data_IF_865799497856
#
_entry.id   IF_865799497856
#
_cell.length_a   1.000
_cell.length_b   1.000
_cell.length_c   1.000
_cell.angle_alpha   90.00
_cell.angle_beta   90.00
_cell.angle_gamma   90.00
#
_symmetry.space_group_name_H-M   'P 1'
#
loop_
_entity.id
_entity.type
_entity.pdbx_description
1 polymer ?
#
# COMPACT_ATOMS: atom_id res chain seq x y z
N UNK A 1 -5.43 8.30 -21.53
CA UNK A 1 -6.35 9.28 -20.23
C UNK A 1 -6.50 8.66 -18.94
N UNK A 2 -7.83 7.69 -18.61
CA UNK A 2 -7.96 6.83 -17.35
C UNK A 2 -6.90 6.14 -16.79
N UNK A 3 -6.07 5.52 -17.43
CA UNK A 3 -4.88 4.37 -17.24
C UNK A 3 -3.76 5.15 -16.92
N UNK A 4 -3.55 6.19 -17.72
CA UNK A 4 -2.14 7.46 -17.02
C UNK A 4 -2.19 7.84 -15.84
N UNK A 5 -3.66 8.24 -14.83
CA UNK A 5 -3.63 8.41 -14.17
C UNK A 5 -3.45 7.23 -13.12
N UNK A 6 -3.78 6.14 -12.96
CA UNK A 6 -3.96 4.67 -12.28
C UNK A 6 -2.48 4.36 -12.04
N UNK A 7 -1.72 4.19 -13.17
CA UNK A 7 -0.06 4.46 -13.22
C UNK A 7 0.58 5.43 -12.48
N UNK A 8 0.27 6.78 -12.65
CA UNK A 8 0.80 8.27 -11.36
C UNK A 8 0.45 7.61 -10.41
N UNK A 9 -0.73 7.12 -9.97
CA UNK A 9 -1.19 6.95 -8.60
C UNK A 9 -0.24 5.69 -8.03
N UNK A 10 0.19 4.45 -8.99
CA UNK A 10 0.41 3.69 -8.07
C UNK A 10 2.39 3.82 -8.08
N UNK A 11 2.91 4.43 -8.88
CA UNK A 11 3.94 5.08 -8.76
C UNK A 11 4.00 5.62 -7.46
N UNK A 12 3.66 7.25 -7.48
CA UNK A 12 3.19 7.84 -6.23
C UNK A 12 3.15 7.00 -4.89
N UNK A 13 2.42 6.28 -4.45
CA UNK A 13 2.22 5.37 -3.71
C UNK A 13 3.14 4.64 -3.47
N UNK A 14 3.78 3.94 -4.41
CA UNK A 14 5.28 3.29 -4.24
C UNK A 14 6.36 4.12 -4.05
N UNK A 15 7.08 5.27 -3.83
CA UNK A 15 7.44 6.00 -3.73
C UNK A 15 6.90 6.46 -2.18
N UNK A 16 5.87 7.16 -1.95
CA UNK A 16 5.43 7.54 -0.77
C UNK A 16 5.48 6.39 0.51
N UNK A 17 5.26 5.29 0.37
CA UNK A 17 5.33 4.16 1.03
C UNK A 17 6.80 3.58 1.62
N UNK A 18 7.34 3.56 0.45
CA UNK A 18 8.90 3.53 1.09
C UNK A 18 10.13 4.51 1.63
N UNK A 19 9.59 6.32 1.48
CA UNK A 19 10.05 7.36 1.94
C UNK A 19 8.96 7.79 3.38
N UNK A 20 8.41 6.99 3.85
CA UNK A 20 7.32 7.17 4.76
C UNK A 20 8.30 6.45 6.23
N UNK A 21 8.25 7.30 7.43
CA UNK A 21 8.64 7.38 8.46
C UNK A 21 7.73 6.24 9.64
N UNK A 22 7.86 4.90 9.72
CA UNK A 22 6.99 4.10 10.74
C UNK A 22 7.72 4.07 11.91
N UNK A 23 6.73 3.91 13.12
CA UNK A 23 7.15 3.41 14.31
C UNK A 23 6.65 1.62 14.41
N UNK A 24 8.03 1.19 14.21
CA UNK A 24 7.95 -0.20 14.33
C UNK A 24 7.09 -1.01 15.44
N UNK A 25 6.25 -1.82 14.46
CA UNK A 25 5.43 -2.99 15.72
C UNK A 25 6.14 -4.15 15.86
N UNK A 26 6.15 -4.87 16.86
CA UNK A 26 6.42 -6.33 16.58
C UNK A 26 5.58 -7.66 16.04
N UNK A 27 5.48 -7.17 14.90
CA UNK A 27 3.97 -8.07 14.16
C UNK A 27 5.20 -8.69 13.14
N UNK A 28 4.72 -10.09 12.88
CA UNK A 28 5.40 -10.49 12.07
C UNK A 28 4.20 -11.43 10.90
N UNK A 29 4.53 -10.86 9.11
CA UNK A 29 3.51 -11.41 8.48
C UNK A 29 4.20 -12.89 7.73
N UNK A 30 3.40 -13.64 7.68
CA UNK A 30 3.41 -15.11 7.35
C UNK A 30 3.51 -14.38 5.42
N UNK A 31 4.03 -14.79 4.44
CA UNK A 31 4.22 -14.69 3.48
C UNK A 31 3.20 -14.99 2.02
N UNK A 32 2.85 -16.11 2.28
CA UNK A 32 1.74 -16.54 1.67
C UNK A 32 0.61 -16.69 2.25
N UNK A 33 0.05 -15.94 3.62
CA UNK A 33 -1.08 -15.85 4.02
C UNK A 33 -1.65 -14.41 3.59
N UNK A 34 -3.53 -14.82 3.72
CA UNK A 34 -3.92 -13.42 3.65
C UNK A 34 -4.26 -12.34 4.63
N UNK A 35 -4.09 -11.36 5.44
CA UNK A 35 -4.29 -10.93 6.70
C UNK A 35 -5.12 -9.69 6.41
N UNK A 36 -6.42 -9.42 7.57
CA UNK A 36 -7.07 -8.62 7.77
C UNK A 36 -6.78 -7.47 8.91
N UNK A 37 -6.78 -6.42 9.11
CA UNK A 37 -6.41 -5.60 9.87
C UNK A 37 -7.11 -4.98 10.73
N UNK A 38 -8.36 -5.21 11.80
CA UNK A 38 -8.79 -4.99 12.16
C UNK A 38 -8.74 -3.50 13.09
N UNK A 39 -9.81 -2.41 13.53
CA UNK A 39 -9.43 -1.91 15.32
C UNK A 39 -9.97 -0.59 15.15
N UNK A 40 -10.02 0.40 15.85
CA UNK A 40 -10.40 1.60 16.10
C UNK A 40 -9.79 2.86 14.81
N UNK A 41 -10.73 3.80 14.50
CA UNK A 41 -10.25 4.99 13.83
C UNK A 41 -8.43 5.19 14.93
N UNK A 42 -7.63 5.81 13.92
CA UNK A 42 -5.99 6.50 14.18
C UNK A 42 -5.72 5.23 15.23
N UNK A 43 -5.71 3.88 15.07
CA UNK A 43 -4.88 3.12 15.81
C UNK A 43 -3.51 3.06 14.88
N UNK A 44 -3.60 3.60 13.75
CA UNK A 44 -2.16 3.17 13.28
C UNK A 44 -2.18 2.03 12.14
N UNK A 45 -3.64 1.54 12.00
CA UNK A 45 -3.75 0.31 10.93
C UNK A 45 -2.76 0.34 9.33
N UNK A 46 -3.50 1.75 8.95
CA UNK A 46 -2.39 2.04 8.03
C UNK A 46 -1.00 1.94 7.78
N UNK A 47 0.02 2.43 8.76
CA UNK A 47 0.96 2.33 9.20
C UNK A 47 2.02 1.05 9.64
N UNK A 48 0.86 0.34 10.10
CA UNK A 48 1.01 -1.16 9.98
C UNK A 48 1.50 -2.12 8.70
N UNK A 49 0.21 -1.62 7.75
CA UNK A 49 0.65 -1.93 6.44
C UNK A 49 2.05 -1.06 6.12
N UNK A 50 2.55 -0.51 5.95
CA UNK A 50 3.55 0.49 5.47
C UNK A 50 4.81 -0.49 6.01
N UNK A 51 4.72 -0.59 6.84
CA UNK A 51 5.54 -1.14 8.00
C UNK A 51 6.05 -2.61 7.00
N UNK A 52 4.78 -3.36 7.27
CA UNK A 52 4.96 -4.71 6.44
C UNK A 52 5.42 -4.49 4.36
N UNK A 53 5.23 -3.53 4.49
CA UNK A 53 5.78 -3.49 2.84
C UNK A 53 7.47 -2.85 2.97
N UNK A 54 7.49 -2.24 3.81
CA UNK A 54 8.99 -1.68 4.03
C UNK A 54 9.75 -2.79 4.38
N UNK A 55 9.21 -3.95 5.43
CA UNK A 55 9.48 -4.98 5.60
C UNK A 55 9.86 -6.22 4.26
N UNK A 56 9.29 -6.33 3.52
CA UNK A 56 9.22 -7.07 2.59
C UNK A 56 9.92 -6.82 1.25
N UNK A 57 10.46 -5.17 1.37
CA UNK A 57 11.00 -4.53 0.22
C UNK A 57 12.95 -5.02 0.92
N UNK A 58 13.00 -4.51 2.57
CA UNK A 58 14.17 -5.19 3.15
C UNK A 58 14.65 -6.43 2.85
N UNK A 59 13.63 -7.80 2.84
CA UNK A 59 13.38 -9.03 2.47
C UNK A 59 14.01 -9.06 1.17
N UNK A 60 14.62 -8.52 -0.02
CA UNK A 60 14.74 -8.24 -1.21
C UNK A 60 13.57 -8.43 -2.15
N UNK A 61 12.58 -8.22 -1.70
CA UNK A 61 11.50 -8.06 -2.66
C UNK A 61 11.79 -7.04 -3.21
N UNK A 62 11.65 -7.03 -4.69
CA UNK A 62 10.87 -5.80 -5.40
C UNK A 62 10.50 -5.20 -5.36
N UNK A 63 10.28 -3.74 -5.58
CA UNK A 63 8.62 -2.17 -4.82
C UNK A 63 8.36 -2.89 -5.98
N UNK A 64 8.07 -2.63 -7.25
CA UNK A 64 7.61 -3.05 -8.77
C UNK A 64 6.84 -4.60 -8.14
N UNK A 65 6.58 -5.52 -7.27
CA UNK A 65 6.45 -6.78 -6.75
C UNK A 65 5.57 -6.22 -6.22
N UNK A 66 5.23 -5.30 -5.28
CA UNK A 66 4.00 -4.95 -4.26
C UNK A 66 3.13 -3.77 -5.24
N UNK A 67 1.42 -4.30 -5.05
CA UNK A 67 0.59 -3.34 -5.21
C UNK A 67 0.24 -2.57 -3.76
N UNK A 68 -0.05 -1.57 -3.46
CA UNK A 68 -0.63 -0.82 -2.76
C UNK A 68 -1.80 0.40 -3.66
N UNK A 69 -2.97 -0.46 -3.13
CA UNK A 69 -4.02 0.56 -3.55
C UNK A 69 -4.74 1.19 -2.15
N UNK A 70 -4.90 2.74 -2.34
CA UNK A 70 -5.62 4.09 -1.45
C UNK A 70 -6.87 3.75 -1.72
N UNK A 71 -8.13 3.19 -1.20
CA UNK A 71 -9.81 3.59 -1.60
C UNK A 71 -10.22 5.01 -1.44
N UNK A 72 -9.40 5.31 -0.36
CA UNK A 72 -9.55 7.04 0.23
C UNK A 72 -9.24 7.61 -1.31
N UNK A 73 -8.01 7.30 -2.02
CA UNK A 73 -7.56 8.16 -3.20
C UNK A 73 -8.75 8.50 -4.27
N UNK A 74 -9.35 10.24 -3.87
CA UNK A 74 -10.34 11.09 -4.92
C UNK A 74 -10.19 10.34 -6.58
N UNK A 75 -8.80 10.44 -6.70
CA UNK A 75 -8.46 10.05 -8.32
C UNK A 75 -8.90 8.47 -8.56
N UNK A 76 -9.13 7.82 -7.32
CA UNK A 76 -9.50 6.55 -7.56
C UNK A 76 -11.26 6.54 -8.04
N UNK A 77 -11.88 7.35 -7.54
CA UNK A 77 -13.15 7.27 -7.54
C UNK A 77 -14.10 7.70 -9.13
N UNK A 78 -12.94 8.54 -9.75
CA UNK A 78 -13.37 8.62 -10.62
C UNK A 78 -13.01 7.57 -12.32
N UNK A 79 -12.41 6.56 -11.66
CA UNK A 79 -12.30 5.70 -12.58
C UNK A 79 -13.37 4.50 -12.41
N UNK A 80 -13.58 4.51 -13.64
CA UNK A 80 -14.75 3.28 -14.45
C UNK A 80 -14.03 2.08 -14.45
N UNK A 81 -14.95 1.12 -14.05
CA UNK A 81 -14.57 -0.59 -14.89
C UNK A 81 -14.01 -0.62 -16.15
N UNK A 82 -14.95 0.47 -16.78
CA UNK A 82 -14.37 0.34 -18.44
C UNK A 82 -12.93 0.73 -18.83
N UNK A 83 -12.34 1.30 -17.68
CA UNK A 83 -11.32 2.18 -17.71
C UNK A 83 -9.82 1.42 -16.87
N UNK A 84 -10.06 0.00 -16.56
CA UNK A 84 -9.35 -0.62 -16.58
C UNK A 84 -9.03 -1.84 -17.73
#
# INVERSE_FOLDING_TARGET
>A
MNKDILKKIILEYQEFVTGIKVIPRKYNIEPLASYIIVGPRRSGKTYLLYQIIQDMIRKERKQEEILYINFEDERLMELKSTDL
#
